data_IF_923145537385
#
_entry.id   IF_923145537385
#
_cell.length_a   1.000
_cell.length_b   1.000
_cell.length_c   1.000
_cell.angle_alpha   90.00
_cell.angle_beta   90.00
_cell.angle_gamma   90.00
#
_symmetry.space_group_name_H-M   'P 1'
#
loop_
_entity.id
_entity.type
_entity.pdbx_description
1 polymer ?
#
# COMPACT_ATOMS: atom_id res chain seq x y z
N UNK A 1 27.21 27.98 10.41
CA UNK A 1 27.34 27.35 8.91
C UNK A 1 26.88 26.11 9.27
N UNK A 2 27.64 24.84 10.17
CA UNK A 2 27.61 23.36 10.41
C UNK A 2 26.63 23.42 11.01
N UNK A 3 25.68 24.24 11.97
CA UNK A 3 24.43 23.54 12.67
C UNK A 3 23.37 23.90 11.17
N UNK A 4 23.28 24.29 10.72
CA UNK A 4 22.34 25.06 9.69
C UNK A 4 22.39 23.21 8.57
N UNK A 5 23.52 22.83 8.17
CA UNK A 5 23.39 21.80 7.65
C UNK A 5 23.64 20.50 8.35
N UNK A 6 23.48 19.94 10.10
CA UNK A 6 23.31 18.99 10.84
C UNK A 6 21.83 18.79 10.66
N UNK A 7 21.20 20.18 10.96
CA UNK A 7 19.40 20.29 10.98
C UNK A 7 18.33 19.65 9.67
N UNK A 8 19.60 19.90 8.50
CA UNK A 8 18.82 19.68 7.31
C UNK A 8 19.39 18.19 7.36
N UNK A 9 19.95 17.27 7.39
CA UNK A 9 20.58 16.12 7.65
C UNK A 9 19.70 15.08 8.43
N UNK A 10 19.65 15.72 9.66
CA UNK A 10 18.77 15.26 10.52
C UNK A 10 16.96 15.08 10.03
N UNK A 11 16.37 15.83 9.55
CA UNK A 11 15.10 15.68 8.85
C UNK A 11 14.74 15.44 7.86
N UNK A 12 16.17 14.82 6.65
CA UNK A 12 16.12 14.11 5.92
C UNK A 12 16.33 12.83 6.44
N UNK A 13 16.85 12.30 7.51
CA UNK A 13 17.09 10.98 8.06
C UNK A 13 15.55 10.77 8.65
N UNK A 14 14.93 11.50 9.36
CA UNK A 14 13.93 10.76 9.86
C UNK A 14 12.57 11.06 8.43
N UNK A 15 12.64 12.15 7.51
CA UNK A 15 11.97 11.23 6.27
C UNK A 15 12.12 10.08 5.84
N UNK A 16 13.38 9.82 5.56
CA UNK A 16 13.74 7.98 4.92
C UNK A 16 13.36 7.08 5.86
N UNK A 17 13.67 7.26 7.55
CA UNK A 17 12.71 6.06 8.18
C UNK A 17 11.66 6.37 8.41
N UNK A 18 10.83 7.22 7.89
CA UNK A 18 9.30 7.58 7.28
C UNK A 18 8.86 6.91 6.27
N UNK A 19 10.00 7.19 5.35
CA UNK A 19 9.34 6.66 4.02
C UNK A 19 9.72 4.83 4.15
N UNK A 20 10.73 4.66 4.39
CA UNK A 20 11.23 3.07 4.30
C UNK A 20 10.14 1.79 4.77
N UNK A 21 9.23 2.12 5.93
CA UNK A 21 8.29 1.08 5.97
C UNK A 21 6.79 1.12 4.83
N UNK A 22 6.61 2.73 4.51
CA UNK A 22 5.81 2.60 3.20
C UNK A 22 5.89 1.96 1.89
N UNK A 23 7.46 2.60 1.80
CA UNK A 23 7.80 1.76 0.16
C UNK A 23 7.76 0.41 0.22
N UNK A 24 8.60 -0.31 1.24
CA UNK A 24 8.73 -1.63 1.46
C UNK A 24 8.42 -2.88 1.49
N UNK A 25 6.60 -2.21 2.31
CA UNK A 25 5.71 -2.98 2.91
C UNK A 25 4.39 -3.50 1.82
N UNK A 26 4.35 -4.95 1.23
CA UNK A 26 3.58 -5.36 0.35
C UNK A 26 2.30 -5.22 1.04
N UNK A 27 1.07 -5.00 0.19
CA UNK A 27 0.20 -4.70 -0.02
C UNK A 27 -1.07 -4.73 1.29
N UNK A 28 -0.67 -5.94 1.48
CA UNK A 28 -1.41 -6.80 2.33
C UNK A 28 -0.89 -6.62 3.73
N UNK A 29 0.53 -5.89 3.82
CA UNK A 29 0.95 -5.53 5.07
C UNK A 29 0.69 -3.97 6.03
N UNK A 30 0.10 -3.18 4.56
CA UNK A 30 -0.28 -1.44 4.97
C UNK A 30 -2.02 -2.33 5.10
N UNK A 31 -2.26 -2.62 4.70
CA UNK A 31 -3.91 -3.29 5.31
C UNK A 31 -4.14 -3.16 7.27
N UNK A 32 -2.63 -4.19 7.40
CA UNK A 32 -2.55 -4.62 8.55
C UNK A 32 -2.29 -3.14 9.76
N UNK A 33 -1.49 -2.46 8.80
CA UNK A 33 -1.59 -1.29 9.80
C UNK A 33 -2.71 -0.37 9.39
N UNK A 34 -3.53 -0.29 8.72
CA UNK A 34 -4.78 0.66 8.85
C UNK A 34 -5.36 -0.21 9.63
N UNK A 35 -5.82 -1.60 10.05
CA UNK A 35 -6.51 -2.02 10.61
C UNK A 35 -6.00 -1.88 12.39
N UNK A 36 -4.22 -1.95 12.31
CA UNK A 36 -4.16 -1.61 13.98
C UNK A 36 -4.17 -0.23 14.82
N UNK A 37 -4.27 0.75 13.33
CA UNK A 37 -4.60 2.39 13.89
C UNK A 37 -5.86 2.59 13.85
N UNK A 38 -7.18 1.67 14.73
CA UNK A 38 -8.50 1.82 14.89
C UNK A 38 -9.08 2.60 13.65
N UNK A 39 -9.10 2.51 12.24
CA UNK A 39 -10.05 2.85 11.37
C UNK A 39 -11.53 1.81 11.44
N UNK A 40 -12.40 2.48 11.78
CA UNK A 40 -13.64 2.25 11.43
C UNK A 40 -13.59 0.68 10.58
N UNK A 41 -13.96 -0.31 11.05
CA UNK A 41 -14.07 -1.48 10.49
C UNK A 41 -14.65 -1.57 8.97
N UNK A 42 -15.42 -0.67 8.96
CA UNK A 42 -16.53 -0.51 7.51
C UNK A 42 -15.70 0.08 6.71
N UNK A 43 -14.95 0.33 7.11
CA UNK A 43 -14.01 1.45 5.69
C UNK A 43 -12.53 0.61 5.57
N UNK A 44 -12.20 0.47 6.37
CA UNK A 44 -10.96 -0.99 6.71
C UNK A 44 -10.77 -1.74 5.65
N UNK A 45 -11.92 -2.30 5.47
CA UNK A 45 -12.04 -3.98 5.34
C UNK A 45 -12.26 -3.51 3.62
N UNK A 46 -13.01 -2.76 3.09
CA UNK A 46 -13.07 -2.28 1.42
C UNK A 46 -12.00 -1.87 0.95
N UNK A 47 -11.26 -0.62 1.56
CA UNK A 47 -10.23 -0.05 1.25
C UNK A 47 -8.59 -1.61 1.09
N UNK A 48 -9.31 -2.11 2.02
CA UNK A 48 -7.98 -3.62 1.73
C UNK A 48 -8.30 -4.34 0.84
N UNK A 49 -9.52 -4.42 0.31
CA UNK A 49 -9.83 -5.54 -0.70
C UNK A 49 -9.53 -4.83 -2.24
N UNK A 50 -9.89 -3.08 -1.90
CA UNK A 50 -9.30 -2.56 -2.98
C UNK A 50 -7.74 -2.62 -3.26
N UNK A 51 -6.95 -2.17 -2.51
CA UNK A 51 -5.74 -2.41 -2.44
C UNK A 51 -4.77 -3.54 -3.14
N UNK A 52 -5.43 -4.44 -2.61
CA UNK A 52 -5.03 -6.43 -3.09
C UNK A 52 -5.67 -6.43 -4.57
N UNK A 53 -6.76 -5.73 -4.80
CA UNK A 53 -7.44 -6.23 -6.02
C UNK A 53 -6.82 -5.89 -7.29
N UNK A 54 -6.26 -4.12 -6.73
CA UNK A 54 -5.59 -3.62 -7.67
C UNK A 54 -4.61 -4.04 -8.75
N UNK A 55 -3.72 -4.42 -7.95
CA UNK A 55 -2.46 -5.50 -8.51
C UNK A 55 -3.45 -6.82 -9.89
N UNK A 56 -4.55 -7.20 -9.42
CA UNK A 56 -5.14 -8.23 -10.23
C UNK A 56 -5.79 -8.14 -11.29
N UNK A 57 -6.50 -6.53 -10.89
CA UNK A 57 -7.22 -5.89 -12.24
C UNK A 57 -6.26 -5.49 -13.26
N UNK A 58 -4.98 -4.66 -12.44
CA UNK A 58 -4.45 -4.53 -13.93
C UNK A 58 -3.50 -6.05 -14.37
N UNK A 59 -3.47 -7.21 -13.96
CA UNK A 59 -3.48 -8.13 -14.83
C UNK A 59 -4.36 -8.43 -15.67
N UNK A 60 -5.85 -8.14 -15.43
CA UNK A 60 -6.95 -8.53 -16.34
C UNK A 60 -6.97 -7.35 -17.29
N UNK A 61 -6.76 -6.17 -17.39
CA UNK A 61 -6.36 -4.98 -18.22
C UNK A 61 -5.64 -5.48 -19.50
N UNK A 62 -4.47 -6.15 -18.98
CA UNK A 62 -3.03 -6.24 -19.64
C UNK A 62 -3.59 -7.85 -20.18
N UNK A 63 -4.14 -8.51 -20.14
CA UNK A 63 -4.66 -9.81 -20.68
C UNK A 63 -5.80 -9.39 -21.75
N UNK A 64 -7.06 -8.47 -21.59
CA UNK A 64 -7.73 -8.23 -22.43
C UNK A 64 -7.12 -7.43 -22.69
N UNK A 65 -6.15 -6.32 -23.29
CA UNK A 65 -5.23 -5.81 -24.03
C UNK A 65 -4.90 -6.49 -24.97
N UNK A 66 -3.99 -7.84 -24.69
CA UNK A 66 -3.17 -8.22 -25.27
C UNK A 66 -4.08 -9.41 -26.22
N UNK A 67 -4.92 -9.55 -25.85
CA UNK A 67 -6.12 -10.57 -26.51
C UNK A 67 -6.86 -9.54 -27.65
N UNK A 68 -6.96 -8.43 -27.33
CA UNK A 68 -7.70 -7.01 -28.59
C UNK A 68 -6.84 -6.88 -29.54
N UNK A 69 -5.18 -7.11 -29.01
CA UNK A 69 -4.27 -6.98 -29.80
C UNK A 69 -3.98 -8.11 -30.87
N UNK A 70 -4.05 -9.20 -30.05
CA UNK A 70 -3.86 -10.47 -31.14
C UNK A 70 -5.17 -10.52 -32.30
N UNK A 71 -6.24 -9.81 -31.89
CA UNK A 71 -7.67 -10.18 -33.05
C UNK A 71 -7.74 -8.99 -33.81
N UNK A 72 -6.30 -8.36 -33.87
CA UNK A 72 -6.10 -6.64 -34.71
C UNK A 72 -7.08 -5.36 -34.83
N UNK A 73 -8.42 -6.02 -33.38
CA UNK A 73 -9.07 -5.39 -33.22
C UNK A 73 -8.91 -3.65 -32.68
N UNK A 74 -7.52 -3.42 -32.34
CA UNK A 74 -6.68 -1.76 -31.78
C UNK A 74 -6.76 -1.54 -33.26
N UNK A 75 -8.28 -1.01 -33.58
CA UNK A 75 -8.23 0.36 -34.87
C UNK A 75 -7.63 1.32 -34.43
N UNK A 76 -6.51 2.53 -34.45
CA UNK A 76 -6.34 4.10 -34.46
C UNK A 76 -7.01 4.17 -35.26
N UNK A 77 -7.78 4.06 -36.46
CA UNK A 77 -8.58 5.07 -37.11
C UNK A 77 -10.13 5.73 -36.21
N UNK A 78 -10.84 4.58 -35.08
CA UNK A 78 -11.86 4.44 -34.78
C UNK A 78 -11.35 4.23 -33.16
N UNK A 79 -10.65 5.12 -32.23
CA UNK A 79 -10.26 4.87 -30.87
C UNK A 79 -11.47 4.41 -29.92
N UNK A 80 -12.98 5.49 -30.62
CA UNK A 80 -14.34 5.49 -29.96
C UNK A 80 -14.29 4.35 -29.56
N UNK A 81 -14.88 2.95 -30.97
CA UNK A 81 -14.98 2.06 -30.63
C UNK A 81 -14.02 0.64 -29.92
N UNK A 82 -12.79 1.45 -30.09
CA UNK A 82 -11.73 0.51 -29.50
C UNK A 82 -11.38 1.05 -28.00
N UNK A 83 -12.29 1.57 -27.79
CA UNK A 83 -12.40 1.95 -26.61
C UNK A 83 -13.90 1.11 -25.26
N UNK A 84 -14.63 0.76 -26.39
CA UNK A 84 -15.73 0.28 -26.26
C UNK A 84 -15.94 -0.98 -25.97
N UNK A 85 -14.59 -1.70 -26.93
CA UNK A 85 -14.43 -2.95 -26.76
C UNK A 85 -13.15 -3.56 -25.83
N UNK A 86 -12.88 -2.20 -24.96
CA UNK A 86 -11.52 -2.46 -24.07
C UNK A 86 -12.73 -2.46 -22.80
N UNK A 87 -12.95 -1.58 -22.67
CA UNK A 87 -14.12 -1.74 -20.95
C UNK A 87 -15.43 -2.40 -21.10
N UNK A 88 -15.88 -2.57 -22.11
CA UNK A 88 -16.83 -3.53 -21.76
C UNK A 88 -16.74 -5.22 -21.01
N UNK A 89 -16.11 -5.52 -21.98
CA UNK A 89 -15.67 -6.74 -21.11
C UNK A 89 -14.75 -6.49 -19.62
N UNK A 90 -14.14 -5.46 -19.54
CA UNK A 90 -13.28 -5.33 -18.47
C UNK A 90 -14.16 -5.28 -17.24
N UNK A 91 -15.32 -4.50 -17.33
CA UNK A 91 -16.25 -4.27 -16.70
C UNK A 91 -17.13 -5.43 -16.04
N UNK A 92 -17.59 -6.06 -17.12
CA UNK A 92 -17.99 -8.03 -16.82
C UNK A 92 -17.40 -8.77 -16.24
N UNK A 93 -16.22 -8.70 -16.41
CA UNK A 93 -14.91 -9.19 -15.77
C UNK A 93 -14.58 -8.67 -14.71
N UNK A 94 -14.46 -8.03 -14.35
CA UNK A 94 -14.38 -6.82 -12.75
C UNK A 94 -15.60 -7.55 -12.02
N UNK A 95 -16.82 -7.30 -12.83
CA UNK A 95 -17.58 -7.48 -12.05
C UNK A 95 -17.89 -8.94 -11.47
N UNK A 96 -17.75 -9.99 -12.25
CA UNK A 96 -18.30 -11.20 -11.83
C UNK A 96 -17.01 -11.57 -10.75
N UNK A 97 -15.53 -11.18 -10.98
CA UNK A 97 -14.21 -11.19 -9.86
C UNK A 97 -14.88 -10.90 -8.53
N UNK A 98 -15.33 -9.47 -8.62
CA UNK A 98 -16.26 -9.17 -7.37
C UNK A 98 -17.09 -9.72 -6.77
N UNK A 99 -18.28 -9.76 -7.54
CA UNK A 99 -19.31 -11.02 -6.36
C UNK A 99 -18.89 -12.21 -5.84
N UNK A 100 -17.64 -13.06 -7.07
CA UNK A 100 -17.05 -14.64 -6.52
C UNK A 100 -16.44 -13.95 -4.94
N UNK A 101 -15.71 -12.63 -5.19
CA UNK A 101 -14.84 -12.28 -4.15
C UNK A 101 -16.12 -12.31 -2.71
N UNK A 102 -17.19 -11.31 -2.84
CA UNK A 102 -18.37 -11.45 -1.62
C UNK A 102 -18.65 -12.36 -1.29
N UNK A 103 -18.98 -13.37 -2.39
CA UNK A 103 -19.69 -14.82 -2.09
C UNK A 103 -18.60 -15.70 -1.10
N UNK A 104 -17.12 -15.70 -1.47
CA UNK A 104 -16.37 -16.39 -1.13
C UNK A 104 -15.87 -15.68 0.33
N UNK A 105 -16.24 -14.56 0.18
CA UNK A 105 -15.83 -13.41 2.02
C UNK A 105 -16.96 -13.71 2.87
N UNK A 106 -18.03 -13.71 2.27
CA UNK A 106 -19.21 -14.27 3.19
C UNK A 106 -19.62 -15.67 3.58
N UNK A 107 -19.23 -16.81 2.86
CA UNK A 107 -18.80 -17.81 3.42
C UNK A 107 -17.89 -18.08 4.14
N UNK A 108 -16.73 -17.05 4.19
CA UNK A 108 -16.15 -17.49 5.49
C UNK A 108 -16.42 -16.65 6.52
N UNK A 109 -17.83 -16.57 6.89
CA UNK A 109 -17.98 -15.00 8.31
C UNK A 109 -17.82 -13.88 8.06
N UNK A 110 -16.74 -13.12 6.93
CA UNK A 110 -16.80 -11.69 6.58
C UNK A 110 -17.59 -10.73 7.35
N UNK A 111 -19.58 -11.18 7.80
CA UNK A 111 -19.95 -10.50 8.06
C UNK A 111 -20.45 -11.09 9.77
N UNK A 112 -19.72 -11.77 10.76
CA UNK A 112 -19.77 -12.65 12.09
C UNK A 112 -19.46 -11.11 12.61
N UNK A 113 -20.46 -10.38 13.55
CA UNK A 113 -19.71 -9.50 14.62
C UNK A 113 -18.98 -9.77 15.42
N UNK A 114 -18.12 -10.69 15.65
CA UNK A 114 -16.95 -10.92 16.43
C UNK A 114 -15.78 -10.28 15.83
N UNK A 115 -14.68 -10.41 16.81
CA UNK A 115 -13.44 -9.62 16.90
C UNK A 115 -12.72 -10.35 15.95
N UNK A 116 -12.22 -9.85 14.65
CA UNK A 116 -11.72 -10.21 13.44
C UNK A 116 -10.02 -9.92 14.15
N UNK A 117 -9.27 -11.11 14.14
CA UNK A 117 -8.03 -11.27 14.38
C UNK A 117 -7.23 -11.05 12.89
N UNK A 118 -5.94 -10.20 12.94
CA UNK A 118 -5.18 -10.53 11.95
C UNK A 118 -4.18 -11.37 12.07
N UNK A 119 -3.73 -12.70 10.93
CA UNK A 119 -2.84 -13.62 11.37
C UNK A 119 -1.51 -12.93 10.98
N UNK A 120 -0.98 -11.53 10.62
CA UNK A 120 0.37 -11.11 10.15
C UNK A 120 0.16 -10.00 11.64
N UNK A 121 1.55 -10.51 12.43
CA UNK A 121 1.87 -9.57 13.23
C UNK A 121 2.41 -8.98 12.94
N UNK A 122 2.09 -7.11 13.27
CA UNK A 122 3.11 -6.80 12.96
C UNK A 122 3.93 -6.27 13.89
N UNK A 123 5.28 -6.45 14.15
CA UNK A 123 6.08 -6.38 15.55
C UNK A 123 7.52 -5.73 15.11
N UNK A 124 7.58 -4.66 15.66
CA UNK A 124 8.86 -4.04 15.27
C UNK A 124 9.97 -4.83 15.22
N UNK A 125 10.75 -5.26 14.24
CA UNK A 125 11.67 -5.66 13.71
C UNK A 125 12.98 -5.15 14.16
N UNK A 126 14.51 -6.38 14.21
CA UNK A 126 15.29 -5.29 15.16
C UNK A 126 16.37 -4.54 14.37
N UNK A 127 15.91 -4.51 12.90
CA UNK A 127 15.84 -3.24 12.29
C UNK A 127 15.66 -1.95 12.75
N UNK A 128 14.00 -2.03 13.06
CA UNK A 128 13.79 -0.43 13.35
C UNK A 128 13.92 -0.09 14.63
N UNK A 129 14.44 -1.15 15.57
CA UNK A 129 15.24 -0.86 17.15
C UNK A 129 16.47 -0.11 16.24
N UNK A 130 17.20 -0.85 15.80
CA UNK A 130 18.51 -0.51 15.45
C UNK A 130 18.48 1.27 14.88
N UNK A 131 17.96 1.38 14.31
CA UNK A 131 17.84 2.80 13.31
C UNK A 131 17.38 3.78 14.32
N UNK A 132 16.04 3.39 15.23
CA UNK A 132 15.91 4.35 16.42
C UNK A 132 16.70 4.34 17.30
N UNK A 133 17.93 3.61 17.92
CA UNK A 133 19.18 3.77 18.74
C UNK A 133 20.04 5.05 17.71
N UNK A 134 20.41 4.63 16.86
CA UNK A 134 21.33 5.33 15.91
C UNK A 134 20.01 6.92 16.50
N UNK A 135 19.00 7.19 15.43
CA UNK A 135 18.45 8.43 15.73
C UNK A 135 18.65 9.32 16.87
N UNK A 136 18.03 8.40 18.33
CA UNK A 136 18.88 8.98 19.40
C UNK A 136 19.89 9.39 20.09
N UNK A 137 20.89 8.45 19.43
CA UNK A 137 22.22 8.57 19.49
C UNK A 137 22.54 10.10 19.00
N UNK A 138 22.06 10.35 17.75
CA UNK A 138 22.73 11.07 17.04
C UNK A 138 21.97 12.90 17.64
N UNK A 139 21.03 12.50 17.87
CA UNK A 139 20.39 13.60 18.82
C UNK A 139 21.02 13.83 19.73
N UNK A 140 21.47 12.49 21.07
CA UNK A 140 22.16 13.30 22.22
C UNK A 140 23.28 13.85 22.05
N UNK A 141 23.95 13.22 21.16
CA UNK A 141 25.51 13.92 20.51
C UNK A 141 25.18 15.37 20.36
N UNK A 142 24.04 15.92 19.40
CA UNK A 142 24.03 17.29 19.19
C UNK A 142 24.03 17.70 20.97
N UNK A 143 22.74 17.58 21.59
CA UNK A 143 22.68 17.90 22.92
C UNK A 143 24.09 17.94 23.54
N UNK A 144 24.78 17.40 24.03
CA UNK A 144 26.33 17.78 24.38
C UNK A 144 26.91 18.41 23.76
N UNK A 145 27.17 18.46 22.84
CA UNK A 145 28.40 19.62 21.57
C UNK A 145 27.68 21.12 21.84
N UNK A 146 25.81 20.91 21.67
CA UNK A 146 25.61 22.77 22.31
C UNK A 146 25.77 23.18 23.58
N UNK A 147 25.93 21.83 24.72
CA UNK A 147 26.13 22.12 26.25
C UNK A 147 27.68 22.11 26.54
N UNK A 148 28.57 22.45 25.22
CA UNK A 148 30.14 22.35 25.35
C UNK A 148 30.24 23.20 24.46
N UNK A 149 29.74 23.88 23.75
CA UNK A 149 29.73 25.11 22.78
C UNK A 149 29.44 26.43 23.56
N UNK A 150 28.01 26.61 24.48
CA UNK A 150 27.83 27.37 24.99
C UNK A 150 28.32 27.52 26.34
#
# INVERSE_FOLDING_TARGET
MPEMFLFMVLRILMMVMAAQPVIGMPPGEVVAVFKKIHAPNGIALPVTFMLRFFPTVRSEFSDVFSSLRLRKLLSWKHPLDAMEYIVTPVIFRSSRIAEELAASAESRGISNPGKHTCRRKIEFQKRDWIMCVIAVCVTAFYFVLERTVA
#
